data_IF_047486735101
#
_entry.id   IF_047486735101
#
_cell.length_a   1.000
_cell.length_b   1.000
_cell.length_c   1.000
_cell.angle_alpha   90.00
_cell.angle_beta   90.00
_cell.angle_gamma   90.00
#
_symmetry.space_group_name_H-M   'P 1'
#
loop_
_entity.id
_entity.type
_entity.pdbx_description
1 polymer ?
#
# COMPACT_ATOMS: atom_id res chain seq x y z
N UNK A 1 -2.01 -0.52 -24.55
CA UNK A 1 -2.46 -0.65 -23.21
C UNK A 1 -0.61 -1.80 -22.85
N UNK A 2 0.26 -0.95 -21.96
CA UNK A 2 1.34 -1.30 -21.33
C UNK A 2 0.99 -2.19 -20.22
N UNK A 3 1.06 -3.71 -19.90
CA UNK A 3 1.10 -4.29 -18.47
C UNK A 3 2.79 -4.98 -18.16
N UNK A 4 3.20 -4.05 -17.02
CA UNK A 4 4.27 -4.67 -16.70
C UNK A 4 4.29 -5.81 -15.03
N UNK A 5 4.74 -6.50 -15.26
CA UNK A 5 4.79 -7.24 -13.64
C UNK A 5 6.13 -6.84 -12.58
N UNK A 6 6.17 -5.68 -11.62
CA UNK A 6 7.12 -5.51 -10.70
C UNK A 6 7.41 -6.23 -9.73
N UNK A 7 8.40 -6.26 -9.12
CA UNK A 7 8.44 -7.07 -7.86
C UNK A 7 9.69 -6.20 -7.01
N UNK A 8 9.15 -6.12 -5.69
CA UNK A 8 9.40 -5.06 -5.17
C UNK A 8 10.39 -5.81 -3.81
N UNK A 9 10.94 -5.39 -2.81
CA UNK A 9 11.76 -5.69 -1.85
C UNK A 9 11.31 -6.32 -0.66
N UNK A 10 11.38 -7.10 -0.30
CA UNK A 10 10.51 -7.81 0.75
C UNK A 10 10.72 -6.61 1.80
N UNK A 11 9.60 -6.36 2.92
CA UNK A 11 9.66 -5.40 3.82
C UNK A 11 8.61 -6.36 5.04
N UNK A 12 9.51 -5.62 6.35
CA UNK A 12 8.75 -6.51 7.23
C UNK A 12 7.49 -5.79 7.53
N UNK A 13 5.84 -5.85 8.48
CA UNK A 13 5.18 -5.71 9.10
C UNK A 13 4.95 -3.79 9.13
N UNK A 14 4.04 -3.31 8.34
CA UNK A 14 4.25 -1.55 8.71
C UNK A 14 4.04 -0.89 7.29
N UNK A 15 4.19 0.25 7.33
CA UNK A 15 3.85 0.87 6.03
C UNK A 15 5.58 1.61 5.49
N UNK A 16 5.88 1.47 4.16
CA UNK A 16 6.28 1.78 3.80
C UNK A 16 6.42 2.57 2.32
N UNK A 17 7.33 3.50 2.06
CA UNK A 17 7.04 4.30 1.19
C UNK A 17 7.67 3.30 -0.27
N UNK A 18 6.65 3.10 -1.25
CA UNK A 18 7.38 2.15 -2.63
C UNK A 18 7.33 3.09 -3.84
N UNK A 19 7.44 4.34 -3.76
CA UNK A 19 6.86 5.24 -4.86
C UNK A 19 8.09 5.23 -5.65
N UNK A 20 9.30 5.44 -5.20
CA UNK A 20 10.94 5.27 -6.08
C UNK A 20 10.88 4.12 -6.54
N UNK A 21 10.96 3.01 -5.92
CA UNK A 21 11.25 1.66 -6.22
C UNK A 21 10.03 1.09 -7.55
N UNK A 22 8.69 1.76 -7.63
CA UNK A 22 7.55 1.55 -8.44
C UNK A 22 7.75 2.16 -9.99
N UNK A 23 8.46 3.54 -9.45
CA UNK A 23 8.67 4.23 -11.00
C UNK A 23 9.90 3.57 -11.34
N UNK A 24 10.99 3.17 -10.82
CA UNK A 24 12.03 2.76 -10.82
C UNK A 24 12.21 1.12 -11.78
N UNK A 25 10.77 0.70 -11.74
CA UNK A 25 10.91 -0.17 -12.53
C UNK A 25 10.00 -0.14 -13.96
N UNK A 26 9.55 1.12 -13.72
CA UNK A 26 8.71 1.38 -15.16
C UNK A 26 9.58 2.77 -15.69
N UNK A 27 10.59 2.34 -16.26
CA UNK A 27 11.40 3.70 -16.79
C UNK A 27 10.75 4.54 -18.01
N UNK A 28 10.13 3.34 -19.00
CA UNK A 28 8.79 4.53 -19.61
C UNK A 28 8.38 5.34 -19.21
N UNK A 29 7.75 5.31 -18.01
CA UNK A 29 6.86 5.95 -17.18
C UNK A 29 7.20 8.20 -17.43
N UNK A 30 7.92 7.55 -17.29
CA UNK A 30 8.55 9.23 -17.91
C UNK A 30 8.36 9.94 -19.40
N UNK A 31 8.13 8.87 -19.88
CA UNK A 31 7.80 9.25 -21.61
C UNK A 31 6.35 9.88 -22.13
N UNK A 32 5.49 9.08 -21.00
CA UNK A 32 4.10 9.38 -20.82
C UNK A 32 3.25 10.59 -20.40
N UNK A 33 3.15 11.40 -21.42
CA UNK A 33 2.43 12.83 -20.96
C UNK A 33 0.82 12.81 -20.30
N UNK A 34 0.72 12.23 -20.54
CA UNK A 34 -1.27 12.26 -20.15
C UNK A 34 -1.46 9.93 -20.25
N UNK A 35 -2.07 9.92 -19.39
CA UNK A 35 -2.85 8.58 -19.30
C UNK A 35 -3.23 7.86 -17.74
N UNK A 36 -3.53 6.77 -18.07
CA UNK A 36 -4.55 6.42 -16.73
C UNK A 36 -3.46 4.70 -16.04
N UNK A 37 -2.39 5.05 -15.24
CA UNK A 37 -1.79 4.17 -14.00
C UNK A 37 -2.57 3.80 -13.18
N UNK A 38 -2.88 2.19 -13.63
CA UNK A 38 -3.79 1.37 -12.70
C UNK A 38 -2.00 0.35 -11.87
N UNK A 39 -2.24 0.57 -10.82
CA UNK A 39 -1.12 -0.45 -9.81
C UNK A 39 -1.81 -1.37 -8.97
N UNK A 40 -1.50 -2.57 -9.37
CA UNK A 40 -2.02 -3.85 -8.60
C UNK A 40 -1.53 -5.17 -8.22
N UNK A 41 -1.61 -4.86 -6.33
CA UNK A 41 -0.90 -6.02 -5.82
C UNK A 41 -1.84 -7.45 -6.04
N UNK A 42 -1.22 -7.71 -6.41
CA UNK A 42 -0.85 -9.01 -6.40
C UNK A 42 -1.18 -10.25 -4.83
N UNK A 43 -0.89 -9.73 -3.91
CA UNK A 43 -0.48 -10.24 -2.33
C UNK A 43 -1.99 -9.91 -1.85
N UNK A 44 -2.41 -11.23 -1.11
CA UNK A 44 -3.65 -10.95 -0.14
C UNK A 44 -3.37 -10.60 1.22
N UNK A 45 -1.63 -10.33 1.50
CA UNK A 45 -1.59 -9.78 3.03
C UNK A 45 -1.02 -8.96 2.81
N UNK A 46 -0.87 -7.63 1.68
CA UNK A 46 -0.95 -6.10 1.79
C UNK A 46 -1.41 -5.87 1.05
N UNK A 47 -1.37 -4.11 1.55
CA UNK A 47 -2.80 -3.23 0.58
C UNK A 47 -1.62 -1.97 -0.20
N UNK A 48 -2.14 -1.69 -0.76
CA UNK A 48 -1.84 -0.26 -1.44
C UNK A 48 -2.50 0.57 -0.69
N UNK A 49 -1.60 1.99 -0.20
CA UNK A 49 -2.76 2.88 0.16
C UNK A 49 -1.47 4.37 -1.10
N UNK A 50 -2.45 5.78 -0.95
CA UNK A 50 -1.90 7.09 -1.61
C UNK A 50 -2.30 7.92 -0.39
N UNK A 51 -1.32 8.34 0.02
CA UNK A 51 -1.24 9.41 0.65
C UNK A 51 -0.15 10.55 0.89
N UNK A 52 -0.43 11.45 2.02
CA UNK A 52 0.59 12.79 1.24
C UNK A 52 1.67 11.74 2.54
N UNK A 53 2.67 12.44 1.72
CA UNK A 53 4.59 12.45 1.94
C UNK A 53 4.88 13.62 2.61
N UNK A 54 4.44 14.78 2.67
CA UNK A 54 5.11 15.79 3.14
C UNK A 54 5.87 16.31 4.83
N UNK A 55 4.51 15.72 5.90
CA UNK A 55 4.86 15.59 7.05
C UNK A 55 5.26 13.80 7.77
N UNK A 56 6.32 13.68 8.07
CA UNK A 56 6.83 12.45 8.90
C UNK A 56 5.63 12.05 9.84
N UNK A 57 5.30 12.55 10.39
CA UNK A 57 3.92 12.91 11.15
C UNK A 57 2.62 11.61 10.74
N UNK A 58 2.72 12.01 9.61
CA UNK A 58 1.37 10.91 8.89
C UNK A 58 1.70 9.56 8.60
N UNK A 59 3.09 9.40 8.85
CA UNK A 59 3.66 8.15 8.52
C UNK A 59 3.75 7.31 10.32
N UNK A 60 3.76 8.35 10.60
CA UNK A 60 3.67 7.77 12.33
C UNK A 60 2.62 7.01 12.59
N UNK A 61 1.65 8.51 12.17
CA UNK A 61 -0.02 7.82 12.71
C UNK A 61 -0.84 7.08 11.94
N UNK A 62 -0.07 6.57 10.45
CA UNK A 62 -0.60 5.55 10.13
C UNK A 62 0.27 4.57 10.09
N UNK A 63 1.37 4.21 10.44
CA UNK A 63 1.86 3.53 11.63
C UNK A 63 1.68 3.31 12.80
N UNK A 64 0.88 4.06 13.89
CA UNK A 64 0.42 3.96 14.99
C UNK A 64 -0.65 2.84 15.15
N UNK A 65 0.00 1.89 16.32
CA UNK A 65 -0.56 0.94 17.13
C UNK A 65 -2.02 0.75 16.73
N UNK A 66 -2.99 2.15 16.66
CA UNK A 66 -3.92 2.17 16.36
C UNK A 66 -4.83 1.74 14.81
N UNK A 67 -3.59 2.13 13.73
CA UNK A 67 -4.31 1.39 12.51
C UNK A 67 -4.38 0.12 12.53
N UNK A 68 -2.97 -0.66 12.96
CA UNK A 68 -2.01 -1.90 12.51
C UNK A 68 -3.77 -2.88 13.75
N UNK A 69 -4.02 -2.37 15.08
CA UNK A 69 -4.80 -2.98 16.16
C UNK A 69 -6.12 -3.13 15.00
N UNK A 70 -6.80 -1.50 14.49
CA UNK A 70 -7.98 -1.52 14.12
C UNK A 70 -8.51 -2.70 13.07
N UNK A 71 -7.12 -3.07 11.99
CA UNK A 71 -7.07 -3.83 10.71
C UNK A 71 -6.93 -5.50 11.30
N UNK A 72 -6.59 -5.65 12.70
CA UNK A 72 -6.77 -6.73 13.61
C UNK A 72 -8.16 -6.64 14.21
N UNK A 73 -8.91 -6.05 14.93
CA UNK A 73 -10.25 -5.96 14.86
C UNK A 73 -11.32 -5.81 14.33
N UNK A 74 -10.78 -5.63 13.23
CA UNK A 74 -12.23 -5.37 12.01
C UNK A 74 -11.95 -6.88 11.07
N UNK A 75 -11.21 -7.64 11.47
CA UNK A 75 -10.53 -8.98 10.82
C UNK A 75 -11.39 -9.82 11.58
N UNK A 76 -11.55 -9.44 12.80
CA UNK A 76 -12.55 -10.74 13.63
C UNK A 76 -14.01 -10.80 13.07
N UNK A 77 -14.11 -12.48 13.60
CA UNK A 77 -15.71 -12.90 12.91
C UNK A 77 -16.28 -11.89 13.76
N UNK A 78 -17.27 -11.37 13.68
CA UNK A 78 -18.26 -10.71 14.43
C UNK A 78 -18.78 -11.85 14.72
N UNK A 79 -18.51 -12.20 16.76
CA UNK A 79 -19.27 -13.20 17.22
C UNK A 79 -20.74 -13.07 17.02
N UNK A 80 -21.34 -14.09 16.78
CA UNK A 80 -22.92 -14.14 17.04
C UNK A 80 -23.20 -13.46 18.30
N UNK A 81 -24.37 -12.71 18.49
CA UNK A 81 -24.41 -13.02 20.39
C UNK A 81 -25.62 -14.06 20.79
N UNK A 82 -24.70 -15.02 21.87
CA UNK A 82 -25.64 -15.85 21.89
C UNK A 82 -26.59 -15.12 23.05
N UNK A 83 -27.75 -15.89 22.73
CA UNK A 83 -28.96 -15.42 23.58
C UNK A 83 -28.56 -16.51 24.68
#
# INVERSE_FOLDING_TARGET
MVTKRIQLSAKPRGFHIVTNEVLSAIPGIKLIEYGLFNLFIKHTSASLTINENADATVRADAGSRYFCESLFWASQPKQAAKT
#
